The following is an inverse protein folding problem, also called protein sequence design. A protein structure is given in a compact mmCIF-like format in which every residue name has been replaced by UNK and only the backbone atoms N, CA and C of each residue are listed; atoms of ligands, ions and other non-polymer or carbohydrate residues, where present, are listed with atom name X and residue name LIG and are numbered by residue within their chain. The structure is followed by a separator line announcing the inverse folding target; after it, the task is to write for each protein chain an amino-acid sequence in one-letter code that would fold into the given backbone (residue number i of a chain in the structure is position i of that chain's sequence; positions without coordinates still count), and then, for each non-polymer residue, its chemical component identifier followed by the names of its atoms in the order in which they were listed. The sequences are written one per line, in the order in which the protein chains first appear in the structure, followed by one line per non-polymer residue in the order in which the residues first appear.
data_IF_861958090442
#
_entry.id   IF_861958090442
#
_cell.length_a   1.000
_cell.length_b   1.000
_cell.length_c   1.000
_cell.angle_alpha   90.00
_cell.angle_beta   90.00
_cell.angle_gamma   90.00
#
_symmetry.space_group_name_H-M   'P 1'
#
loop_
_entity.id
_entity.type
_entity.pdbx_description
1 polymer ?
#
# COMPACT_ATOMS: atom_id res chain seq x y z
N UNK A 1 -59.75 66.03 -4.77
CA UNK A 1 -59.48 65.94 -5.05
C UNK A 1 -58.12 65.04 -4.92
N UNK A 2 -58.56 63.98 -5.45
CA UNK A 2 -58.00 62.45 -6.42
C UNK A 2 -55.87 63.50 -7.07
N UNK A 3 -55.11 62.61 -6.39
CA UNK A 3 -54.58 61.91 -7.07
C UNK A 3 -53.91 60.65 -6.50
N UNK A 4 -54.20 59.84 -7.41
CA UNK A 4 -53.94 58.01 -7.33
C UNK A 4 -52.40 57.60 -7.53
N UNK A 5 -51.10 56.98 -6.96
CA UNK A 5 -49.89 57.00 -7.31
C UNK A 5 -49.68 55.30 -6.93
N UNK A 6 -49.43 54.44 -7.90
CA UNK A 6 -49.22 53.17 -7.70
C UNK A 6 -48.11 52.67 -7.84
N UNK A 7 -47.08 52.50 -7.01
CA UNK A 7 -45.96 52.36 -7.59
C UNK A 7 -45.73 50.75 -7.55
N UNK A 8 -45.20 50.38 -8.69
CA UNK A 8 -45.31 48.75 -8.93
C UNK A 8 -43.91 48.66 -8.41
N UNK A 9 -43.76 47.37 -7.85
CA UNK A 9 -42.83 46.49 -7.27
C UNK A 9 -42.53 45.68 -8.44
N UNK A 10 -41.26 45.69 -9.10
CA UNK A 10 -41.12 44.79 -9.78
C UNK A 10 -40.41 43.38 -8.79
N UNK A 11 -41.04 42.21 -8.89
CA UNK A 11 -40.47 41.49 -8.04
C UNK A 11 -39.32 40.43 -8.80
N UNK A 12 -38.53 40.61 -8.68
CA UNK A 12 -36.95 39.70 -9.07
C UNK A 12 -37.16 38.48 -8.65
N UNK A 13 -37.29 37.46 -9.50
CA UNK A 13 -37.33 36.51 -8.81
C UNK A 13 -35.57 35.89 -9.32
N UNK A 14 -35.00 35.89 -8.17
CA UNK A 14 -34.02 35.23 -8.01
C UNK A 14 -34.03 33.62 -8.82
N UNK A 15 -33.45 33.08 -9.66
CA UNK A 15 -33.16 32.06 -10.13
C UNK A 15 -32.53 31.18 -9.39
N UNK A 16 -32.90 30.43 -8.52
CA UNK A 16 -31.80 29.67 -7.43
C UNK A 16 -31.63 28.26 -8.76
N UNK A 17 -30.71 28.34 -9.50
CA UNK A 17 -29.75 27.31 -10.30
C UNK A 17 -29.61 25.81 -9.27
N UNK A 18 -30.25 25.21 -8.71
CA UNK A 18 -30.32 24.05 -8.36
C UNK A 18 -28.91 22.99 -8.74
N UNK A 19 -28.19 22.98 -7.99
CA UNK A 19 -26.95 22.31 -8.34
C UNK A 19 -27.39 20.71 -8.65
N UNK A 20 -26.96 20.53 -9.69
CA UNK A 20 -27.78 19.19 -10.31
C UNK A 20 -26.49 18.11 -9.33
N UNK A 21 -26.96 17.48 -8.86
CA UNK A 21 -26.11 16.28 -7.72
C UNK A 21 -25.75 15.45 -8.78
N UNK A 22 -24.24 15.53 -8.85
CA UNK A 22 -24.01 14.26 -9.98
C UNK A 22 -23.91 12.85 -9.14
N UNK A 23 -25.02 11.62 -10.14
CA UNK A 23 -25.48 10.89 -9.29
C UNK A 23 -23.95 9.71 -9.28
N UNK A 24 -24.06 9.11 -7.95
CA UNK A 24 -22.43 7.96 -7.97
C UNK A 24 -21.96 7.53 -9.33
N UNK A 25 -21.07 7.36 -9.34
CA UNK A 25 -20.81 6.29 -10.55
C UNK A 25 -21.37 4.91 -10.20
N UNK A 26 -21.79 4.08 -11.37
CA UNK A 26 -22.29 2.79 -11.34
C UNK A 26 -21.06 1.97 -10.33
N UNK A 27 -21.81 1.33 -9.68
CA UNK A 27 -20.42 0.15 -8.48
C UNK A 27 -19.92 -0.46 -9.89
N UNK A 28 -18.49 -0.85 -9.82
CA UNK A 28 -17.67 -1.85 -11.05
C UNK A 28 -18.62 -3.10 -10.88
N UNK A 29 -18.86 -3.24 -12.24
CA UNK A 29 -19.32 -4.95 -12.18
C UNK A 29 -18.28 -6.13 -11.89
N UNK A 30 -18.63 -6.87 -10.74
CA UNK A 30 -17.93 -7.53 -10.28
C UNK A 30 -17.45 -8.70 -11.75
N UNK A 31 -18.32 -8.98 -12.56
CA UNK A 31 -17.69 -9.80 -13.44
C UNK A 31 -17.01 -9.62 -14.50
N UNK A 32 -16.72 -8.22 -14.92
CA UNK A 32 -16.12 -7.51 -16.13
C UNK A 32 -14.24 -7.17 -15.86
N UNK A 33 -13.24 -7.76 -16.16
CA UNK A 33 -11.78 -7.79 -15.81
C UNK A 33 -11.60 -6.42 -15.90
N UNK A 34 -10.80 -6.09 -15.27
CA UNK A 34 -9.85 -4.52 -14.91
C UNK A 34 -9.96 -4.30 -16.17
N UNK A 35 -10.49 -2.98 -16.37
CA UNK A 35 -10.14 -2.29 -17.73
C UNK A 35 -8.63 -1.48 -17.90
N UNK A 36 -8.26 -1.65 -19.45
CA UNK A 36 -6.91 -1.11 -19.32
C UNK A 36 -5.56 -2.06 -18.58
N UNK A 37 -6.00 -3.04 -18.51
CA UNK A 37 -5.28 -4.17 -18.57
C UNK A 37 -4.07 -4.85 -19.51
N UNK A 38 -4.32 -4.38 -20.71
CA UNK A 38 -3.85 -5.04 -21.47
C UNK A 38 -2.78 -3.43 -22.04
N UNK A 39 -2.89 -2.44 -21.65
CA UNK A 39 -2.78 -0.85 -21.80
C UNK A 39 -1.71 -0.77 -20.86
N UNK A 40 -1.67 -1.59 -19.45
CA UNK A 40 -1.36 -1.36 -18.13
C UNK A 40 0.21 -2.30 -18.22
N UNK A 41 -0.02 -3.28 -19.19
CA UNK A 41 0.80 -4.31 -19.57
C UNK A 41 1.57 -3.83 -20.69
N UNK A 42 1.40 -3.63 -21.58
CA UNK A 42 2.39 -2.96 -22.76
C UNK A 42 3.10 -1.60 -22.19
N UNK A 43 2.42 -0.95 -21.74
CA UNK A 43 3.39 0.22 -20.73
C UNK A 43 4.50 0.37 -19.57
N UNK A 44 4.44 -1.68 -19.15
CA UNK A 44 5.52 -2.05 -18.81
C UNK A 44 6.60 -2.74 -19.63
N UNK A 45 5.92 -2.97 -20.65
CA UNK A 45 6.90 -3.96 -21.66
C UNK A 45 8.21 -2.86 -21.62
N UNK A 46 9.74 -4.03 -21.26
CA UNK A 46 11.16 -3.52 -21.14
C UNK A 46 11.54 -1.79 -20.55
N UNK A 47 10.00 -1.86 -19.76
CA UNK A 47 10.37 -0.33 -18.62
C UNK A 47 10.44 -0.85 -17.11
N UNK A 48 9.93 -1.85 -16.97
CA UNK A 48 10.39 -2.40 -15.22
C UNK A 48 8.58 -2.17 -15.11
N UNK A 49 8.20 -1.11 -14.12
CA UNK A 49 7.30 -1.81 -13.42
C UNK A 49 5.99 -0.44 -13.92
N UNK A 50 4.62 -0.86 -14.32
CA UNK A 50 3.76 0.07 -14.71
C UNK A 50 4.03 1.39 -14.08
N UNK A 51 4.07 2.58 -14.36
CA UNK A 51 4.34 4.05 -13.66
C UNK A 51 2.73 4.67 -13.18
N UNK A 52 1.97 3.50 -12.46
CA UNK A 52 0.88 3.43 -11.61
C UNK A 52 1.12 5.08 -10.99
N UNK A 53 1.67 5.86 -10.57
CA UNK A 53 1.95 6.74 -9.77
C UNK A 53 1.37 8.17 -10.80
N UNK A 54 1.39 7.84 -12.21
CA UNK A 54 1.37 8.77 -13.18
C UNK A 54 -0.08 9.04 -13.35
N UNK A 55 -0.78 7.89 -13.44
CA UNK A 55 -2.08 7.03 -13.72
C UNK A 55 -3.01 8.21 -12.80
N UNK A 56 -3.85 8.76 -13.25
CA UNK A 56 -4.73 9.79 -12.79
C UNK A 56 -6.49 9.17 -13.15
N UNK A 57 -6.73 7.96 -13.64
CA UNK A 57 -7.89 7.05 -13.54
C UNK A 57 -9.37 7.93 -12.79
N UNK A 58 -10.51 7.80 -13.44
CA UNK A 58 -11.89 7.93 -12.22
C UNK A 58 -11.72 7.13 -11.45
N UNK A 59 -12.67 6.99 -10.49
CA UNK A 59 -12.40 6.01 -9.65
C UNK A 59 -14.34 5.20 -9.60
N UNK A 60 -13.64 4.05 -10.13
CA UNK A 60 -15.03 2.96 -10.63
C UNK A 60 -15.56 2.05 -9.46
N UNK A 61 -15.27 3.01 -7.85
CA UNK A 61 -15.82 2.06 -7.23
C UNK A 61 -15.02 0.54 -6.34
N UNK A 62 -15.38 -0.06 -5.17
CA UNK A 62 -14.49 -1.00 -4.81
C UNK A 62 -14.85 -2.29 -5.09
N UNK A 63 -13.94 -3.35 -5.60
CA UNK A 63 -14.45 -4.51 -6.34
C UNK A 63 -13.93 -5.77 -4.73
N UNK A 64 -14.67 -6.99 -4.90
CA UNK A 64 -14.73 -7.96 -4.06
C UNK A 64 -13.38 -8.52 -4.15
N UNK A 65 -12.12 -7.43 -4.34
CA UNK A 65 -10.94 -8.52 -4.23
C UNK A 65 -10.04 -8.41 -3.32
N UNK A 66 -9.88 -9.20 -2.05
CA UNK A 66 -8.83 -8.86 -0.99
C UNK A 66 -7.53 -9.64 -0.60
N UNK A 67 -6.15 -9.03 -0.18
CA UNK A 67 -5.36 -9.59 0.14
C UNK A 67 -4.95 -9.71 1.33
N UNK A 68 -5.37 -10.95 1.46
CA UNK A 68 -5.42 -12.04 2.96
C UNK A 68 -3.80 -11.34 4.03
N UNK A 69 -3.79 -11.51 5.44
CA UNK A 69 -2.63 -11.54 6.27
C UNK A 69 -1.96 -12.56 6.01
N UNK A 70 -2.38 -13.43 5.12
CA UNK A 70 -1.70 -14.81 4.47
C UNK A 70 -0.84 -14.66 3.59
N UNK A 71 -0.90 -13.29 3.25
CA UNK A 71 -0.53 -13.18 1.74
C UNK A 71 -1.19 -13.56 -0.01
N UNK A 72 -2.42 -14.21 0.57
CA UNK A 72 -3.41 -15.09 -0.16
C UNK A 72 -4.45 -14.01 -1.49
N UNK A 73 -4.17 -13.69 -2.31
CA UNK A 73 -5.09 -12.89 -2.96
C UNK A 73 -6.31 -13.89 -3.18
N UNK A 74 -7.37 -13.00 -3.14
CA UNK A 74 -9.28 -13.92 -3.02
C UNK A 74 -9.69 -12.38 -3.94
N UNK A 75 -10.43 -13.36 -4.41
CA UNK A 75 -11.69 -12.66 -5.79
C UNK A 75 -12.66 -13.55 -5.21
N UNK A 76 -14.29 -12.39 -4.77
CA UNK A 76 -15.42 -13.22 -4.50
C UNK A 76 -14.96 -14.24 -3.62
N UNK A 77 -14.87 -13.79 -2.59
CA UNK A 77 -14.06 -15.26 -1.42
C UNK A 77 -13.12 -16.16 -1.79
N UNK A 78 -12.77 -16.68 -2.96
CA UNK A 78 -12.19 -17.55 -3.95
C UNK A 78 -10.90 -17.11 -4.04
N UNK A 79 -9.91 -17.66 -3.70
CA UNK A 79 -8.21 -17.52 -3.67
C UNK A 79 -8.11 -17.64 -5.25
N UNK A 80 -7.29 -17.10 -5.71
CA UNK A 80 -6.90 -16.58 -7.13
C UNK A 80 -5.44 -17.46 -7.32
N UNK A 81 -5.55 -18.71 -7.31
CA UNK A 81 -4.32 -19.61 -7.64
C UNK A 81 -3.09 -19.77 -8.64
N UNK A 82 -3.66 -18.47 -9.59
CA UNK A 82 -3.02 -18.44 -10.69
C UNK A 82 -1.69 -17.64 -10.55
N UNK A 83 -0.69 -17.58 -10.08
CA UNK A 83 0.58 -17.01 -9.78
C UNK A 83 0.94 -15.68 -10.75
N UNK A 84 1.08 -15.88 -11.78
CA UNK A 84 1.02 -14.81 -13.00
C UNK A 84 -0.04 -14.27 -13.26
N UNK A 85 -1.17 -14.15 -12.59
CA UNK A 85 -1.88 -13.16 -12.25
C UNK A 85 -2.11 -12.37 -11.04
N UNK A 86 -1.39 -13.08 -9.79
CA UNK A 86 -1.46 -12.14 -8.78
C UNK A 86 -0.21 -11.42 -8.70
N UNK A 87 0.84 -11.91 -9.74
CA UNK A 87 2.05 -11.37 -9.93
C UNK A 87 1.23 -9.57 -10.86
N UNK A 88 0.63 -9.99 -11.68
CA UNK A 88 0.19 -8.54 -13.00
C UNK A 88 -0.44 -7.51 -11.98
N UNK A 89 -1.24 -8.44 -11.08
CA UNK A 89 -2.35 -7.31 -10.27
C UNK A 89 -1.41 -6.77 -9.01
N UNK A 90 -0.37 -7.52 -8.61
CA UNK A 90 0.24 -6.48 -7.91
C UNK A 90 1.05 -5.72 -8.23
N UNK A 91 1.25 -5.54 -9.56
CA UNK A 91 2.20 -4.20 -10.23
C UNK A 91 1.31 -3.31 -10.24
N UNK A 92 -0.01 -3.38 -10.68
CA UNK A 92 -0.81 -2.39 -10.59
C UNK A 92 -1.19 -1.78 -9.61
N UNK A 93 -0.79 -2.49 -8.10
CA UNK A 93 -0.99 -1.78 -6.56
C UNK A 93 -0.87 -0.01 -6.45
N UNK A 94 -1.69 0.68 -5.64
CA UNK A 94 -1.28 1.96 -5.43
C UNK A 94 -2.14 2.09 -4.20
N UNK A 95 -0.94 2.65 -3.20
CA UNK A 95 -2.24 2.74 -1.48
C UNK A 95 -1.78 4.79 -2.06
N UNK A 96 -3.31 5.25 -1.76
CA UNK A 96 -3.14 6.63 -2.10
C UNK A 96 -3.35 7.28 -0.68
N UNK A 97 -3.29 8.83 -0.42
CA UNK A 97 -3.26 9.34 1.09
C UNK A 97 -4.23 9.29 1.91
N UNK A 98 -5.23 8.59 1.65
CA UNK A 98 -6.62 8.30 1.99
C UNK A 98 -6.40 6.77 2.74
N UNK A 99 -5.11 6.15 2.71
CA UNK A 99 -5.18 5.16 3.58
C UNK A 99 -5.20 3.88 2.45
N UNK A 100 -5.95 3.88 1.73
CA UNK A 100 -6.60 2.77 0.61
C UNK A 100 -5.81 2.25 -0.25
N UNK A 101 -5.89 1.18 -0.72
CA UNK A 101 -5.28 0.05 -1.71
C UNK A 101 -6.12 0.08 -2.62
N UNK A 102 -4.94 0.31 -3.93
CA UNK A 102 -6.55 0.75 -5.60
C UNK A 102 -5.39 -0.30 -6.07
N UNK A 103 -6.11 -0.88 -7.54
CA UNK A 103 -5.93 -1.36 -8.39
C UNK A 103 -5.95 -0.31 -9.40
N UNK A 104 -4.71 0.15 -9.88
CA UNK A 104 -4.77 1.08 -11.19
C UNK A 104 -4.15 0.76 -12.75
N UNK A 105 -5.11 0.89 -13.63
CA UNK A 105 -4.76 1.15 -15.03
C UNK A 105 -4.50 2.32 -15.48
N UNK A 106 -4.62 2.87 -16.62
CA UNK A 106 -4.93 3.90 -17.36
C UNK A 106 -6.06 4.50 -17.73
N UNK A 107 -6.99 3.65 -17.10
CA UNK A 107 -8.61 3.83 -17.82
C UNK A 107 -9.49 3.91 -16.39
N UNK A 108 -9.02 3.33 -15.09
CA UNK A 108 -9.66 2.89 -14.34
C UNK A 108 -8.88 2.61 -12.78
N UNK A 109 -9.75 2.81 -11.75
CA UNK A 109 -9.29 3.25 -10.51
C UNK A 109 -10.30 2.36 -9.55
N UNK A 110 -10.01 0.75 -9.29
CA UNK A 110 -10.67 0.07 -8.17
C UNK A 110 -10.36 0.26 -6.74
N UNK A 111 -11.10 0.27 -6.04
CA UNK A 111 -10.62 -0.09 -4.38
C UNK A 111 -10.47 -1.77 -4.69
N UNK A 112 -9.85 -1.85 -3.42
CA UNK A 112 -9.67 -3.34 -3.32
C UNK A 112 -9.18 -3.45 -1.33
N UNK A 113 -9.35 -4.28 -0.61
CA UNK A 113 -9.41 -4.59 0.33
C UNK A 113 -8.32 -5.55 0.66
N UNK A 114 -7.16 -4.84 2.14
CA UNK A 114 -5.45 -4.92 2.48
C UNK A 114 -5.75 -6.07 3.88
N UNK A 115 -5.78 -6.87 4.18
CA UNK A 115 -5.84 -7.55 5.60
C UNK A 115 -5.15 -6.93 6.81
N UNK A 116 -3.72 -6.60 6.14
CA UNK A 116 -2.60 -6.35 7.06
C UNK A 116 -1.40 -6.03 5.90
N UNK A 117 -0.90 -6.42 5.44
CA UNK A 117 0.61 -6.15 4.15
C UNK A 117 0.17 -6.20 2.50
N UNK A 118 0.67 -5.33 1.88
CA UNK A 118 0.33 -6.15 0.15
C UNK A 118 1.09 -7.17 0.11
N UNK A 119 2.25 -7.42 0.92
CA UNK A 119 2.92 -8.83 0.24
C UNK A 119 3.50 -9.06 1.28
N UNK A 120 4.52 -10.24 1.27
CA UNK A 120 4.82 -10.94 2.74
C UNK A 120 6.19 -11.43 1.79
N UNK A 121 7.60 -10.68 2.51
CA UNK A 121 8.55 -11.17 2.51
C UNK A 121 9.09 -12.59 2.72
N UNK A 122 9.14 -13.53 2.09
CA UNK A 122 9.67 -15.20 1.84
C UNK A 122 10.93 -15.42 2.01
N UNK A 123 11.91 -14.69 1.53
CA UNK A 123 13.50 -14.73 1.63
C UNK A 123 13.90 -13.63 2.05
N UNK A 124 15.13 -13.80 2.78
CA UNK A 124 15.70 -12.98 2.97
C UNK A 124 17.35 -13.26 2.80
N UNK A 125 18.59 -12.25 2.02
CA UNK A 125 19.80 -12.96 1.28
C UNK A 125 20.71 -11.40 2.08
N UNK A 126 21.33 -12.09 2.53
CA UNK A 126 22.52 -11.28 3.65
C UNK A 126 23.75 -11.23 2.72
N UNK A 127 24.04 -9.76 2.65
CA UNK A 127 25.42 -9.48 2.45
C UNK A 127 26.56 -8.95 3.04
N UNK A 128 27.52 -9.29 3.25
CA UNK A 128 28.61 -8.90 4.54
C UNK A 128 28.02 -9.09 5.86
N UNK A 129 28.90 -8.37 6.74
CA UNK A 129 29.13 -8.24 8.36
C UNK A 129 29.20 -7.06 8.59
N UNK A 130 28.14 -6.73 10.02
CA UNK A 130 28.64 -5.93 11.01
C UNK A 130 27.80 -4.91 10.19
N UNK A 131 28.33 -3.72 10.06
CA UNK A 131 27.69 -2.47 9.81
C UNK A 131 27.70 -2.21 8.23
N UNK A 132 28.83 -2.69 7.54
CA UNK A 132 28.56 -3.37 6.35
C UNK A 132 27.76 -3.60 5.70
N UNK A 133 26.96 -4.68 6.36
CA UNK A 133 25.83 -5.74 6.00
C UNK A 133 24.81 -4.85 5.04
N UNK A 134 24.15 -5.53 4.06
CA UNK A 134 23.20 -5.38 3.08
C UNK A 134 21.92 -6.44 3.48
N UNK A 135 21.04 -6.14 3.83
CA UNK A 135 19.79 -6.79 3.73
C UNK A 135 19.08 -6.95 2.67
N UNK A 136 18.65 -7.94 1.79
CA UNK A 136 18.19 -7.85 0.81
C UNK A 136 16.31 -9.24 0.78
N UNK A 137 15.23 -8.31 1.06
CA UNK A 137 13.94 -9.31 0.75
C UNK A 137 13.46 -9.56 -0.83
N UNK A 138 12.83 -10.86 -0.78
CA UNK A 138 11.95 -11.13 -1.69
C UNK A 138 11.08 -11.47 -1.82
N UNK A 139 9.93 -10.92 -1.54
CA UNK A 139 8.44 -10.97 -1.66
C UNK A 139 7.87 -12.40 -2.55
N UNK A 140 6.74 -12.55 -1.86
CA UNK A 140 5.59 -13.80 -2.61
C UNK A 140 5.00 -13.28 -4.29
N UNK A 141 5.52 -11.90 -4.18
CA UNK A 141 5.27 -11.65 -5.98
C UNK A 141 6.38 -11.38 -6.50
N UNK A 142 7.67 -11.72 -6.26
CA UNK A 142 8.71 -11.68 -7.00
C UNK A 142 9.84 -10.32 -7.00
N UNK A 143 9.07 -9.23 -6.17
CA UNK A 143 9.67 -8.13 -5.66
C UNK A 143 10.98 -8.46 -5.27
N UNK A 144 12.40 -7.82 -5.53
CA UNK A 144 13.14 -7.52 -4.62
C UNK A 144 13.52 -6.25 -4.50
N UNK A 145 13.52 -6.27 -2.73
CA UNK A 145 13.80 -4.68 -1.84
C UNK A 145 15.27 -5.21 -1.48
N UNK A 146 15.64 -4.17 -1.60
CA UNK A 146 17.17 -3.60 -0.84
C UNK A 146 16.87 -2.87 0.47
N UNK A 147 17.28 -3.57 2.04
CA UNK A 147 16.81 -2.56 3.21
C UNK A 147 17.81 -1.41 3.04
N UNK A 148 17.21 -0.25 3.05
CA UNK A 148 18.10 1.42 2.79
C UNK A 148 17.13 2.57 3.35
N UNK A 149 17.88 3.46 2.84
CA UNK A 149 17.26 4.77 3.41
C UNK A 149 15.45 4.89 2.29
N UNK A 150 15.35 4.44 1.56
CA UNK A 150 14.69 4.92 0.62
C UNK A 150 13.62 3.26 0.65
N UNK A 151 13.70 2.26 1.66
CA UNK A 151 13.27 1.31 1.71
C UNK A 151 13.25 0.60 3.11
N UNK A 152 13.12 1.96 4.29
CA UNK A 152 13.60 1.18 5.66
C UNK A 152 12.32 0.17 5.99
N UNK A 153 12.78 -0.22 7.22
CA UNK A 153 12.19 -1.65 7.99
C UNK A 153 11.43 -0.68 9.09
N UNK A 154 10.43 -1.13 9.34
CA UNK A 154 9.45 -0.44 10.79
C UNK A 154 8.99 -1.77 11.43
N UNK A 155 9.19 -1.93 12.38
CA UNK A 155 8.52 -2.67 13.50
C UNK A 155 7.58 -2.42 14.45
N UNK A 156 6.45 -3.31 14.72
CA UNK A 156 4.98 -2.88 14.96
C UNK A 156 4.75 -3.70 16.07
N UNK A 157 4.51 -3.04 17.59
CA UNK A 157 4.36 -4.24 18.40
C UNK A 157 2.96 -4.46 18.33
N UNK A 158 2.25 -6.08 18.57
CA UNK A 158 0.89 -6.60 18.40
C UNK A 158 0.28 -6.08 19.67
N UNK A 159 -1.06 -5.74 19.56
CA UNK A 159 -2.02 -5.40 20.62
C UNK A 159 -1.95 -6.72 21.24
N UNK A 160 -2.16 -6.54 22.72
CA UNK A 160 -2.21 -7.82 23.38
C UNK A 160 -1.50 -8.79 23.26
N UNK A 161 -0.10 -8.90 22.74
CA UNK A 161 0.92 -9.81 22.78
C UNK A 161 2.43 -8.93 23.05
N UNK A 162 3.51 -9.70 23.56
CA UNK A 162 4.60 -9.26 23.13
C UNK A 162 5.50 -9.26 22.04
N UNK A 163 4.63 -9.93 21.08
CA UNK A 163 5.31 -9.89 19.84
C UNK A 163 5.27 -8.50 18.68
N UNK A 164 6.57 -7.84 17.66
CA UNK A 164 6.86 -7.46 17.02
C UNK A 164 5.90 -7.66 15.45
N UNK A 165 5.55 -7.21 14.49
CA UNK A 165 5.03 -7.22 13.23
C UNK A 165 6.26 -6.07 12.46
N UNK A 166 7.51 -7.39 11.85
CA UNK A 166 8.72 -6.34 10.57
C UNK A 166 7.66 -6.24 9.53
N UNK A 167 7.80 -5.19 9.34
CA UNK A 167 7.41 -4.22 7.24
C UNK A 167 8.95 -3.45 6.74
N UNK A 168 8.62 -3.48 5.66
CA UNK A 168 9.91 -3.38 5.08
C UNK A 168 8.93 -2.85 3.83
N UNK A 169 9.21 -1.35 3.21
CA UNK A 169 8.39 -0.43 2.28
C UNK A 169 8.96 -0.90 1.10
N UNK A 170 8.41 -1.75 0.16
CA UNK A 170 8.79 -2.40 -1.12
C UNK A 170 8.35 -1.06 -2.16
N UNK A 171 7.44 -0.40 -2.27
CA UNK A 171 7.44 0.92 -3.44
C UNK A 171 6.19 1.79 -3.11
N UNK A 172 6.74 2.94 -3.12
CA UNK A 172 5.36 4.36 -2.87
C UNK A 172 5.11 3.85 -1.55
N UNK A 173 3.87 3.46 -0.81
CA UNK A 173 3.18 3.29 0.18
C UNK A 173 2.83 1.65 0.67
N UNK A 174 3.84 0.91 -0.73
CA UNK A 174 3.39 -0.76 -0.49
C UNK A 174 4.25 -1.24 0.36
N UNK A 175 3.71 -2.18 1.72
CA UNK A 175 4.75 -2.66 2.27
C UNK A 175 4.66 -3.83 2.06
N UNK A 176 5.74 -4.62 2.62
CA UNK A 176 5.92 -6.44 2.93
C UNK A 176 5.46 -7.05 4.04
N UNK A 177 5.32 -7.34 4.73
CA UNK A 177 5.48 -8.26 5.88
C UNK A 177 6.26 -9.27 6.14
N UNK A 178 7.12 -9.39 6.87
CA UNK A 178 8.31 -10.62 7.07
C UNK A 178 7.20 -11.53 7.69
N UNK A 179 7.52 -12.98 6.94
CA UNK A 179 7.53 -14.32 7.68
C UNK A 179 8.10 -14.28 8.87
N UNK A 180 7.28 -14.92 9.82
CA UNK A 180 7.82 -15.70 11.07
C UNK A 180 9.08 -16.45 11.08
N UNK A 181 9.39 -17.01 9.99
CA UNK A 181 10.83 -17.90 10.02
C UNK A 181 11.68 -16.31 9.82
N UNK A 182 11.58 -16.07 8.18
CA UNK A 182 12.27 -14.74 7.94
C UNK A 182 12.69 -13.57 9.47
N UNK A 183 11.54 -13.56 9.80
CA UNK A 183 12.17 -12.54 11.18
C UNK A 183 12.81 -13.31 11.76
N UNK A 184 12.69 -14.51 12.47
CA UNK A 184 13.70 -15.11 13.44
C UNK A 184 15.09 -14.91 12.67
N UNK A 185 15.38 -15.35 12.16
CA UNK A 185 16.57 -15.30 10.84
C UNK A 185 16.91 -13.41 11.11
N UNK A 186 16.37 -13.01 10.68
CA UNK A 186 16.60 -11.42 10.95
C UNK A 186 16.67 -11.07 12.65
N UNK A 187 16.52 -11.57 13.58
CA UNK A 187 16.58 -11.21 14.90
C UNK A 187 17.77 -12.11 15.18
N UNK A 188 18.68 -13.24 14.58
CA UNK A 188 19.51 -13.61 14.58
C UNK A 188 20.76 -12.71 14.17
N UNK A 189 20.57 -11.90 13.32
CA UNK A 189 21.76 -10.93 12.74
C UNK A 189 21.54 -9.60 13.88
N UNK A 190 20.38 -9.35 14.86
CA UNK A 190 20.62 -8.35 15.95
C UNK A 190 21.66 -7.94 16.50
N UNK A 191 21.95 -7.09 16.88
CA UNK A 191 23.24 -6.17 17.65
C UNK A 191 22.12 -4.86 18.61
N UNK A 192 22.79 -4.54 19.85
CA UNK A 192 22.37 -3.78 20.46
C UNK A 192 23.43 -2.23 20.11
N UNK A 193 22.48 -1.21 19.92
CA UNK A 193 22.97 -0.07 20.02
C UNK A 193 22.47 0.91 20.59
N UNK A 194 23.47 1.94 21.32
CA UNK A 194 23.33 3.08 21.85
C UNK A 194 23.12 4.20 20.64
N UNK A 195 21.45 4.43 21.24
CA UNK A 195 20.52 5.65 20.44
C UNK A 195 19.93 7.01 21.34
N UNK A 196 20.34 8.35 21.58
CA UNK A 196 20.17 9.16 22.46
C UNK A 196 20.46 8.82 23.72
N UNK A 197 21.01 8.36 24.18
CA UNK A 197 21.22 7.18 25.57
C UNK A 197 20.90 5.92 25.88
N UNK A 198 19.37 5.52 25.17
CA UNK A 198 19.10 4.39 24.86
C UNK A 198 19.38 3.25 24.52
N UNK A 199 19.65 2.04 24.91
CA UNK A 199 20.01 0.88 24.11
C UNK A 199 18.92 0.39 23.47
N UNK A 200 19.36 -0.10 21.62
CA UNK A 200 17.87 -0.26 21.35
C UNK A 200 18.74 -1.58 20.23
N UNK A 201 18.01 -2.99 20.34
CA UNK A 201 18.22 -4.35 19.70
C UNK A 201 17.96 -3.63 18.71
N UNK A 202 18.91 -3.92 17.08
CA UNK A 202 18.34 -3.98 15.90
C UNK A 202 19.06 -4.43 14.75
N UNK A 203 19.00 -4.38 13.69
CA UNK A 203 19.73 -4.76 12.41
C UNK A 203 20.53 -3.49 11.83
N UNK A 204 21.92 -3.89 11.28
CA UNK A 204 22.29 -2.69 10.34
C UNK A 204 21.46 -3.30 8.87
N UNK A 205 21.75 -2.47 7.82
CA UNK A 205 21.67 -2.64 6.15
C UNK A 205 22.23 -1.46 5.46
N UNK A 206 22.98 -1.70 4.50
CA UNK A 206 22.89 -0.43 3.46
C UNK A 206 24.02 0.84 4.93
N UNK A 207 24.58 0.45 5.99
CA UNK A 207 25.27 1.39 6.54
C UNK A 207 24.33 2.23 7.71
N UNK A 208 22.86 1.72 7.97
CA UNK A 208 22.33 2.36 8.54
C UNK A 208 21.34 1.39 9.07
N UNK A 209 21.22 1.67 10.43
CA UNK A 209 20.43 0.98 11.64
C UNK A 209 19.03 0.97 11.63
N UNK A 210 18.31 -0.53 11.78
CA UNK A 210 17.30 -0.44 12.07
C UNK A 210 16.67 -0.74 13.55
N UNK A 211 16.18 0.36 14.66
CA UNK A 211 15.73 -0.32 16.02
C UNK A 211 14.68 -1.34 15.71
N UNK A 212 14.41 -2.42 16.20
CA UNK A 212 13.61 -2.66 16.69
C UNK A 212 13.16 -2.94 17.83
N UNK A 213 13.69 -3.02 18.85
CA UNK A 213 13.11 -2.43 20.53
C UNK A 213 13.71 -2.16 21.16
N UNK A 214 13.32 -1.54 22.42
CA UNK A 214 14.47 -0.98 23.61
C UNK A 214 15.27 -2.70 24.06
N UNK A 215 16.47 -2.70 24.39
CA UNK A 215 17.36 -3.64 24.76
C UNK A 215 16.78 -3.68 26.28
N UNK A 216 16.17 -3.05 26.88
CA UNK A 216 15.45 -3.81 28.41
C UNK A 216 14.40 -4.33 28.10
N UNK A 217 13.88 -3.91 27.07
CA UNK A 217 12.11 -4.71 26.41
C UNK A 217 12.33 -6.22 26.51
N UNK A 218 13.37 -6.49 25.86
CA UNK A 218 13.61 -8.18 25.42
C UNK A 218 14.33 -8.40 26.44
N UNK A 219 15.39 -8.00 27.63
CA UNK A 219 15.81 -8.57 28.22
C UNK A 219 17.27 -9.05 27.85
N UNK A 220 18.16 -7.77 27.15
CA UNK A 220 19.18 -7.68 27.18
C UNK A 220 20.03 -6.48 27.57
#
# INVERSE_FOLDING_TARGET
MTNDGTADLDGGQAEVKEAQAVAPPPAADPTQPLRGLSEATAASRGRGLPPVDRWNPEFCGDIDMRIGADGIWYYQNSPIGRKPLVRLFSTLLRKDEDGKTYLVTPVEKVGITVDDAHFLAVSMIVEGEGDAQVLRFVTNCDDEVTVDADHPMRFVRQKGTDGLKPYILVRGRLEALLTRSIFYDLVELGVTRTIDGADWFGVWSSGQFFPMAPAAEIGL
#
